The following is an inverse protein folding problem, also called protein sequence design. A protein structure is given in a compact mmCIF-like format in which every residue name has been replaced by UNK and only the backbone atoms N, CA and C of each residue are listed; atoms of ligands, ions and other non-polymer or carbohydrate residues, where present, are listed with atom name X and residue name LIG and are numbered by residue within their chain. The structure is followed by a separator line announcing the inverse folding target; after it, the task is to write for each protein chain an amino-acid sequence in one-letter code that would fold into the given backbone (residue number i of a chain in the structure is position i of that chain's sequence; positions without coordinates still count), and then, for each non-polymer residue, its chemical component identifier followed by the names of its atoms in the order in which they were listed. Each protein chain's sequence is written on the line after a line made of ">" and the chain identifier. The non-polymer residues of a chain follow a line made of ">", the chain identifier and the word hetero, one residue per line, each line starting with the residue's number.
data_IF_793786951208
#
_entry.id   IF_793786951208
#
_cell.length_a   1.000
_cell.length_b   1.000
_cell.length_c   1.000
_cell.angle_alpha   90.00
_cell.angle_beta   90.00
_cell.angle_gamma   90.00
#
_symmetry.space_group_name_H-M   'P 1'
#
loop_
_entity.id
_entity.type
_entity.pdbx_description
1 polymer ?
#
# COMPACT_ATOMS: atom_id res chain seq x y z
N UNK A 1 -13.84 44.22 17.40
CA UNK A 1 -13.24 43.36 16.33
C UNK A 1 -14.17 42.03 17.00
N UNK A 2 -14.90 41.40 15.74
CA UNK A 2 -15.45 39.88 16.11
C UNK A 2 -14.60 38.59 15.45
N UNK A 3 -14.40 38.14 15.98
CA UNK A 3 -13.53 36.99 15.91
C UNK A 3 -14.73 35.85 14.89
N UNK A 4 -13.85 35.46 13.32
CA UNK A 4 -14.25 34.99 12.62
C UNK A 4 -14.36 33.04 12.76
N UNK A 5 -14.96 32.33 12.47
CA UNK A 5 -15.37 31.45 12.63
C UNK A 5 -14.65 30.50 11.98
N UNK A 6 -13.44 29.52 12.15
CA UNK A 6 -12.67 28.87 11.32
C UNK A 6 -13.11 27.43 10.91
N UNK A 7 -14.22 27.20 11.58
CA UNK A 7 -14.57 25.96 11.47
C UNK A 7 -15.35 25.67 10.49
N UNK A 8 -15.76 26.69 9.46
CA UNK A 8 -16.51 26.30 8.23
C UNK A 8 -15.64 25.29 6.63
N UNK A 9 -14.54 26.33 6.83
CA UNK A 9 -13.70 25.77 5.73
C UNK A 9 -13.47 24.03 5.44
N UNK A 10 -13.42 23.64 6.26
CA UNK A 10 -12.62 22.14 6.35
C UNK A 10 -13.89 21.02 5.67
N UNK A 11 -14.52 21.71 6.24
CA UNK A 11 -16.34 20.68 5.66
C UNK A 11 -16.08 20.60 4.63
N UNK A 12 -15.73 21.69 3.58
CA UNK A 12 -16.65 21.60 2.78
C UNK A 12 -15.21 20.53 1.56
N UNK A 13 -14.13 20.47 1.84
CA UNK A 13 -13.10 19.93 1.05
C UNK A 13 -13.29 18.17 1.17
N UNK A 14 -13.76 17.74 2.29
CA UNK A 14 -12.96 16.59 2.70
C UNK A 14 -14.75 16.00 2.25
N UNK A 15 -16.05 16.57 2.41
CA UNK A 15 -17.01 16.21 2.19
C UNK A 15 -17.72 15.43 0.69
N UNK A 16 -16.90 16.30 -0.38
CA UNK A 16 -17.41 15.76 -1.72
C UNK A 16 -16.51 14.86 -2.13
N UNK A 17 -15.26 14.49 -2.01
CA UNK A 17 -14.11 14.17 -2.70
C UNK A 17 -14.19 12.56 -1.84
N UNK A 18 -14.19 12.32 -0.44
CA UNK A 18 -14.21 10.99 0.57
C UNK A 18 -15.31 9.81 -0.16
N UNK A 19 -16.15 10.63 -0.61
CA UNK A 19 -17.55 9.57 -0.95
C UNK A 19 -17.36 8.95 -2.35
N UNK A 20 -16.39 9.79 -2.98
CA UNK A 20 -16.47 9.41 -4.91
C UNK A 20 -15.19 8.86 -5.32
N UNK A 21 -14.40 9.20 -4.01
CA UNK A 21 -13.02 7.89 -4.07
C UNK A 21 -13.61 6.46 -3.44
N UNK A 22 -14.63 6.18 -2.23
CA UNK A 22 -14.81 5.08 -2.01
C UNK A 22 -15.48 4.38 -3.00
N UNK A 23 -16.67 4.96 -3.81
CA UNK A 23 -17.16 4.24 -4.57
C UNK A 23 -16.65 3.45 -5.74
N UNK A 24 -15.58 4.33 -6.21
CA UNK A 24 -14.47 4.18 -7.30
C UNK A 24 -13.78 3.22 -7.24
N UNK A 25 -13.13 3.57 -5.83
CA UNK A 25 -12.50 2.09 -5.25
C UNK A 25 -13.10 0.32 -5.22
N UNK A 26 -14.26 1.17 -4.32
CA UNK A 26 -15.14 0.02 -4.25
C UNK A 26 -15.19 -1.17 -5.43
N UNK A 27 -16.08 -0.04 -6.62
CA UNK A 27 -16.38 -0.71 -7.63
C UNK A 27 -15.63 -1.28 -8.63
N UNK A 28 -13.89 -0.90 -8.69
CA UNK A 28 -13.05 -1.00 -9.34
C UNK A 28 -12.09 -2.39 -8.45
N UNK A 29 -12.19 -2.49 -7.21
CA UNK A 29 -11.75 -3.82 -6.60
C UNK A 29 -12.67 -4.79 -6.80
N UNK A 30 -13.94 -4.78 -6.98
CA UNK A 30 -15.29 -5.67 -7.70
C UNK A 30 -14.93 -5.75 -9.36
N UNK A 31 -14.40 -5.39 -9.93
CA UNK A 31 -13.78 -5.30 -11.38
C UNK A 31 -12.40 -6.45 -11.72
N UNK A 32 -11.86 -5.94 -10.82
CA UNK A 32 -9.92 -6.17 -10.86
C UNK A 32 -10.22 -8.00 -10.65
N UNK A 33 -11.12 -8.28 -9.20
CA UNK A 33 -11.52 -9.18 -9.46
C UNK A 33 -11.69 -10.44 -10.13
N UNK A 34 -12.18 -9.69 -11.00
CA UNK A 34 -13.20 -10.69 -12.65
C UNK A 34 -11.99 -10.55 -13.90
N UNK A 35 -10.95 -9.63 -13.64
CA UNK A 35 -10.21 -9.20 -15.09
C UNK A 35 -9.22 -10.34 -14.81
N UNK A 36 -8.69 -10.34 -13.34
CA UNK A 36 -7.56 -11.00 -12.87
C UNK A 36 -7.63 -12.42 -12.00
N UNK A 37 -8.67 -12.97 -12.75
CA UNK A 37 -9.18 -14.14 -11.94
C UNK A 37 -8.61 -15.49 -12.13
N UNK A 38 -7.18 -15.30 -12.24
CA UNK A 38 -5.97 -16.53 -12.30
C UNK A 38 -5.81 -16.91 -10.70
N UNK A 39 -5.01 -16.00 -10.00
CA UNK A 39 -4.17 -15.71 -9.19
C UNK A 39 -4.78 -15.43 -7.77
N UNK A 40 -6.28 -15.44 -7.58
CA UNK A 40 -6.52 -15.26 -6.02
C UNK A 40 -6.51 -16.45 -5.15
N UNK A 41 -5.90 -16.51 -4.40
CA UNK A 41 -5.79 -17.56 -3.41
C UNK A 41 -7.29 -17.45 -2.82
N UNK A 42 -8.46 -17.84 -3.13
CA UNK A 42 -9.56 -17.53 -1.74
C UNK A 42 -9.36 -18.02 -0.65
N UNK A 43 -8.98 -17.29 0.78
CA UNK A 43 -8.39 -17.43 1.43
C UNK A 43 -10.04 -16.87 2.55
N UNK A 44 -10.72 -17.65 3.36
CA UNK A 44 -11.82 -17.37 3.73
C UNK A 44 -11.39 -16.87 5.46
N UNK A 45 -11.53 -15.14 4.89
CA UNK A 45 -10.81 -14.64 6.30
C UNK A 45 -11.76 -14.30 7.39
N UNK A 46 -12.98 -14.52 7.41
CA UNK A 46 -13.59 -14.79 8.55
C UNK A 46 -13.30 -16.45 9.42
N UNK A 47 -12.86 -17.10 8.54
CA UNK A 47 -12.43 -18.52 9.42
C UNK A 47 -11.35 -18.25 9.94
N UNK A 48 -10.30 -18.09 9.33
CA UNK A 48 -9.10 -17.45 10.00
C UNK A 48 -9.44 -16.35 11.03
N UNK A 49 -9.71 -15.49 10.78
CA UNK A 49 -9.68 -14.92 11.87
C UNK A 49 -10.42 -15.23 13.48
N UNK A 50 -11.29 -16.15 12.88
CA UNK A 50 -12.07 -17.26 13.99
C UNK A 50 -10.97 -17.93 14.46
N UNK A 51 -10.06 -18.38 13.93
CA UNK A 51 -9.30 -19.44 14.43
C UNK A 51 -7.74 -18.73 14.84
N UNK A 52 -7.77 -17.36 15.07
CA UNK A 52 -6.80 -16.62 15.89
C UNK A 52 -6.88 -16.55 16.91
N UNK A 53 -5.93 -16.99 18.09
CA UNK A 53 -6.05 -16.53 19.25
C UNK A 53 -5.54 -14.64 19.49
N UNK A 54 -6.32 -14.76 20.76
CA UNK A 54 -6.14 -12.33 21.20
C UNK A 54 -4.37 -12.53 20.86
N UNK A 55 -3.73 -13.04 21.13
CA UNK A 55 -2.15 -12.50 21.05
C UNK A 55 -1.97 -12.81 19.56
N UNK A 56 -1.95 -13.99 19.02
CA UNK A 56 -2.12 -13.44 17.55
C UNK A 56 -2.78 -12.28 16.17
N UNK A 57 -3.97 -11.74 17.05
CA UNK A 57 -4.75 -10.73 16.04
C UNK A 57 -3.78 -9.44 16.81
N UNK A 58 -3.62 -9.68 18.52
CA UNK A 58 -2.53 -8.18 18.66
C UNK A 58 -1.30 -8.16 17.57
N UNK A 59 -0.85 -9.08 17.62
CA UNK A 59 0.54 -9.47 16.85
C UNK A 59 0.38 -8.63 15.44
N UNK A 60 -0.68 -8.78 14.53
CA UNK A 60 -0.58 -8.52 13.45
C UNK A 60 -1.24 -6.41 13.51
N UNK A 61 -0.92 -5.98 14.40
CA UNK A 61 -1.22 -4.52 14.96
C UNK A 61 0.04 -3.42 14.74
N UNK A 62 1.24 -4.84 14.43
CA UNK A 62 2.77 -4.21 14.53
C UNK A 62 3.17 -5.16 13.43
N UNK A 63 4.66 -4.46 12.75
CA UNK A 63 5.73 -5.06 11.68
C UNK A 63 6.58 -5.94 12.64
N UNK A 64 7.13 -6.75 11.71
CA UNK A 64 7.74 -7.51 12.33
C UNK A 64 9.07 -7.00 12.40
N UNK A 65 9.44 -6.25 11.57
CA UNK A 65 10.46 -5.35 11.34
C UNK A 65 10.32 -3.79 10.62
N UNK A 66 11.28 -3.49 9.64
CA UNK A 66 11.11 -2.30 9.00
C UNK A 66 10.09 -2.12 8.20
N UNK A 67 10.13 -3.70 7.22
CA UNK A 67 9.73 -3.50 5.73
C UNK A 67 8.38 -4.79 5.90
N UNK A 68 8.56 -5.53 7.09
CA UNK A 68 7.74 -6.99 7.21
C UNK A 68 6.87 -7.15 8.30
N UNK A 69 5.77 -7.58 7.87
CA UNK A 69 4.34 -8.27 8.53
C UNK A 69 4.60 -9.25 9.46
N UNK A 70 3.99 -9.50 10.61
CA UNK A 70 4.37 -10.70 11.57
C UNK A 70 3.60 -12.17 10.67
N UNK A 71 4.12 -13.19 10.16
CA UNK A 71 3.60 -14.30 10.09
C UNK A 71 3.27 -14.99 11.21
N UNK A 72 1.96 -15.80 10.68
CA UNK A 72 1.67 -16.53 11.38
C UNK A 72 0.65 -18.18 10.87
N UNK A 73 2.44 -18.55 10.97
CA UNK A 73 2.77 -20.17 10.35
C UNK A 73 1.47 -21.11 10.65
N UNK A 74 0.75 -21.30 11.35
CA UNK A 74 -0.19 -22.27 11.62
C UNK A 74 -1.09 -22.09 10.78
N UNK A 75 -1.80 -20.75 10.71
CA UNK A 75 -2.87 -20.23 9.87
C UNK A 75 -2.48 -20.11 8.19
N UNK A 76 -1.14 -20.18 7.94
CA UNK A 76 -0.82 -19.92 6.79
C UNK A 76 -0.70 -18.71 6.42
N UNK A 77 -0.11 -17.99 7.14
CA UNK A 77 -0.29 -16.79 6.91
C UNK A 77 0.94 -15.84 6.61
N UNK A 78 1.65 -15.26 5.51
CA UNK A 78 2.72 -15.48 5.09
C UNK A 78 3.31 -14.19 5.70
N UNK A 79 4.41 -13.61 6.07
CA UNK A 79 4.82 -12.19 5.92
C UNK A 79 4.86 -11.77 4.62
N UNK A 80 4.42 -10.15 4.74
CA UNK A 80 4.35 -9.58 3.32
C UNK A 80 5.34 -8.71 3.61
N UNK A 81 6.21 -8.26 2.90
CA UNK A 81 7.31 -7.32 2.54
C UNK A 81 6.87 -5.54 2.08
N UNK A 82 6.87 -4.69 2.75
CA UNK A 82 6.31 -3.99 2.21
C UNK A 82 7.92 -2.89 1.73
N UNK A 83 7.45 -1.78 0.85
CA UNK A 83 8.63 -0.98 0.90
C UNK A 83 7.95 0.73 0.18
N UNK A 84 8.50 1.72 0.82
CA UNK A 84 8.61 2.93 0.35
C UNK A 84 9.31 3.14 -1.27
N UNK A 85 8.35 3.79 -2.45
CA UNK A 85 7.93 5.11 -2.13
C UNK A 85 6.78 5.63 -3.59
N UNK A 86 6.46 6.37 -3.33
CA UNK A 86 5.11 7.07 -4.59
C UNK A 86 5.83 7.67 -5.35
N UNK A 87 7.25 8.02 -6.19
CA UNK A 87 7.79 8.00 -7.08
C UNK A 87 8.76 7.14 -7.38
N UNK A 88 8.94 5.53 -6.99
CA UNK A 88 9.93 4.89 -6.96
C UNK A 88 10.10 3.96 -5.75
N UNK A 89 10.78 3.16 -5.87
CA UNK A 89 10.82 1.90 -4.69
C UNK A 89 11.94 2.22 -3.66
N UNK A 90 11.84 2.37 -2.99
CA UNK A 90 13.11 2.39 -1.88
C UNK A 90 13.23 0.73 -0.92
N UNK A 91 13.64 -0.11 -1.52
CA UNK A 91 13.48 -1.58 -1.24
C UNK A 91 15.01 -1.59 -0.40
N UNK A 92 15.50 -1.71 0.77
CA UNK A 92 16.94 -1.86 1.18
C UNK A 92 17.17 -3.58 0.90
N UNK A 93 18.66 -3.37 0.99
CA UNK A 93 19.53 -4.53 0.06
C UNK A 93 18.98 -5.43 1.46
N UNK A 94 19.29 -6.79 0.80
CA UNK A 94 19.55 -7.86 2.07
C UNK A 94 20.68 -7.85 2.91
N UNK A 95 20.06 -8.51 4.36
CA UNK A 95 21.31 -8.32 5.40
C UNK A 95 21.73 -6.94 6.04
N UNK A 96 20.93 -6.00 5.29
CA UNK A 96 21.07 -4.15 5.51
C UNK A 96 20.02 -3.64 6.53
N UNK A 97 19.54 -4.65 7.32
CA UNK A 97 18.64 -4.11 8.55
C UNK A 97 18.87 -3.80 9.06
N UNK A 98 20.16 -3.22 9.93
CA UNK A 98 20.75 -2.71 10.55
C UNK A 98 20.34 -1.67 11.23
N UNK A 99 20.30 -1.30 12.29
CA UNK A 99 19.66 -0.15 13.37
C UNK A 99 20.65 0.99 12.54
N UNK A 100 21.33 1.30 12.54
CA UNK A 100 22.30 2.44 11.76
C UNK A 100 21.95 3.32 10.85
N UNK A 101 20.80 3.17 10.08
CA UNK A 101 20.33 4.14 9.15
C UNK A 101 20.70 4.37 7.81
N UNK A 102 21.66 3.33 7.23
CA UNK A 102 22.11 3.48 6.29
C UNK A 102 22.18 1.83 5.25
N UNK A 103 20.95 1.27 5.39
CA UNK A 103 20.97 0.28 4.30
C UNK A 103 20.73 0.94 2.94
N UNK A 104 21.80 -0.04 2.40
CA UNK A 104 22.13 0.23 1.02
C UNK A 104 20.66 -0.48 -0.08
N UNK A 105 20.30 1.19 -0.74
CA UNK A 105 18.97 0.50 -1.23
C UNK A 105 19.00 -0.17 -2.60
N UNK A 106 18.49 -0.89 -3.26
CA UNK A 106 18.28 -1.90 -4.38
C UNK A 106 18.05 -0.77 -5.31
N UNK A 107 19.02 -0.99 -6.25
CA UNK A 107 18.77 -0.07 -7.73
C UNK A 107 17.27 -0.11 -7.96
N UNK A 108 16.93 1.19 -8.53
CA UNK A 108 15.05 1.59 -8.24
C UNK A 108 14.91 2.85 -9.53
N UNK A 109 14.17 2.47 -9.87
CA UNK A 109 13.72 3.26 -10.75
C UNK A 109 13.64 4.65 -10.41
N UNK A 110 13.26 6.04 -10.22
CA UNK A 110 13.43 7.18 -9.66
C UNK A 110 12.34 7.79 -10.51
N UNK A 111 11.13 8.23 -10.50
CA UNK A 111 9.79 8.57 -11.26
C UNK A 111 9.90 10.01 -10.91
N UNK A 112 9.57 11.25 -12.13
CA UNK A 112 9.37 12.64 -11.51
C UNK A 112 7.96 12.38 -9.84
N UNK A 113 7.97 13.56 -9.35
CA UNK A 113 7.35 13.73 -8.23
C UNK A 113 5.97 13.63 -8.31
N UNK A 114 5.01 13.39 -7.43
CA UNK A 114 3.67 13.02 -7.58
C UNK A 114 3.41 14.65 -8.44
N UNK A 115 3.83 16.08 -7.87
CA UNK A 115 3.34 16.88 -8.42
C UNK A 115 3.95 17.27 -10.06
N UNK A 116 5.06 16.91 -10.06
CA UNK A 116 5.53 17.34 -12.06
C UNK A 116 4.58 16.10 -12.75
N UNK A 117 4.72 15.10 -12.41
CA UNK A 117 3.56 14.36 -12.60
C UNK A 117 1.77 14.84 -13.37
N UNK A 118 1.39 15.18 -11.77
CA UNK A 118 -0.06 16.30 -11.99
C UNK A 118 0.10 17.55 -12.82
N UNK A 119 1.27 17.91 -13.31
CA UNK A 119 1.53 19.13 -13.97
C UNK A 119 1.32 18.57 -15.19
N UNK A 120 1.56 17.55 -16.17
CA UNK A 120 1.09 16.55 -17.07
C UNK A 120 0.22 16.91 -17.83
N UNK A 121 -1.09 16.81 -16.49
CA UNK A 121 -2.82 16.63 -16.65
C UNK A 121 -2.79 15.36 -17.51
N UNK A 122 -2.24 14.38 -17.41
CA UNK A 122 -1.97 12.87 -18.25
C UNK A 122 -2.35 11.71 -17.43
N UNK A 123 -3.61 11.64 -17.28
CA UNK A 123 -4.23 10.10 -16.81
C UNK A 123 -3.28 8.87 -17.38
N UNK A 124 -3.68 8.51 -18.65
CA UNK A 124 -2.43 7.26 -19.57
C UNK A 124 -1.24 7.79 -18.95
N UNK A 125 -0.17 8.67 -18.25
CA UNK A 125 0.97 8.46 -18.29
C UNK A 125 1.09 7.79 -16.99
N UNK A 126 -0.23 8.77 -15.81
CA UNK A 126 0.07 8.07 -14.34
C UNK A 126 0.12 6.69 -14.17
N UNK A 127 -1.25 6.13 -15.11
CA UNK A 127 -1.39 4.87 -15.16
C UNK A 127 -0.24 4.20 -15.53
N UNK A 128 0.19 4.32 -16.75
CA UNK A 128 1.92 3.78 -17.02
C UNK A 128 2.70 3.78 -16.07
N UNK A 129 3.09 4.99 -15.26
CA UNK A 129 4.28 5.20 -14.09
C UNK A 129 3.68 4.29 -13.05
N UNK A 130 2.73 4.40 -12.91
CA UNK A 130 2.11 2.85 -11.55
C UNK A 130 2.04 1.97 -12.06
N UNK A 131 1.90 1.32 -13.10
CA UNK A 131 2.33 0.50 -13.79
C UNK A 131 3.49 -0.22 -13.32
N UNK A 132 4.50 0.85 -13.99
CA UNK A 132 5.77 -0.14 -14.29
C UNK A 132 6.56 0.02 -12.74
N UNK A 133 5.84 0.86 -11.44
CA UNK A 133 6.19 1.33 -10.03
C UNK A 133 5.75 -0.39 -9.94
N UNK A 134 4.49 -0.78 -10.16
CA UNK A 134 3.88 -1.89 -9.15
C UNK A 134 5.16 -3.33 -9.98
N UNK A 135 5.22 -3.12 -11.43
CA UNK A 135 5.99 -4.31 -11.71
C UNK A 135 7.58 -4.36 -11.43
N UNK A 136 8.12 -3.15 -10.91
CA UNK A 136 9.02 -3.78 -10.35
C UNK A 136 8.84 -3.44 -8.87
N UNK A 137 8.06 -3.24 -8.32
CA UNK A 137 7.70 -3.53 -6.64
C UNK A 137 7.29 -5.68 -6.93
N UNK A 138 7.24 -6.68 -7.74
CA UNK A 138 6.81 -7.85 -7.61
C UNK A 138 8.35 -8.32 -8.13
N UNK A 139 9.51 -7.80 -8.97
CA UNK A 139 10.15 -7.57 -8.89
C UNK A 139 11.35 -8.05 -7.69
N UNK A 140 10.98 -7.12 -7.10
CA UNK A 140 11.61 -6.88 -5.88
C UNK A 140 10.96 -7.71 -4.64
N UNK A 141 10.14 -8.30 -5.10
CA UNK A 141 9.21 -9.45 -3.57
C UNK A 141 8.65 -8.59 -2.63
N UNK A 142 8.22 -7.33 -3.09
CA UNK A 142 7.17 -6.39 -2.60
C UNK A 142 5.93 -6.53 -2.78
N UNK A 143 4.88 -7.13 -1.86
CA UNK A 143 3.32 -7.08 -2.05
C UNK A 143 3.27 -8.37 -2.46
N UNK A 144 4.12 -9.49 -2.61
CA UNK A 144 3.82 -10.46 -3.30
C UNK A 144 3.43 -11.80 -2.05
N UNK A 145 2.50 -12.40 -2.32
CA UNK A 145 1.86 -13.30 -1.22
C UNK A 145 0.80 -15.04 -2.06
#
# INVERSE_FOLDING_TARGET
>A
MKKGNFSSAFHVLYGFFWPFISETSQARMHDLSNEYGGFYMKRDLKKIIAEMTLVEKASLCSGLNHSNTKPIERLGIPSIKTSDGPHGLNTRAPGHDAQDGFAESLPSTCYPSGSALAASWDTDLIMNVAAAIGKEAQAKDVGHY
#
